data_IF_894008568628
#
_entry.id   IF_894008568628
#
_cell.length_a   1.000
_cell.length_b   1.000
_cell.length_c   1.000
_cell.angle_alpha   90.00
_cell.angle_beta   90.00
_cell.angle_gamma   90.00
#
_symmetry.space_group_name_H-M   'P 1'
#
loop_
_entity.id
_entity.type
_entity.pdbx_description
1 polymer ?
#
# COMPACT_ATOMS: atom_id res chain seq x y z
N UNK A 1 15.46 -3.86 0.22
CA UNK A 1 13.74 -2.78 -0.68
C UNK A 1 14.14 -1.41 0.14
N UNK A 2 14.78 -0.62 -0.27
CA UNK A 2 15.34 1.19 0.11
C UNK A 2 14.31 1.50 0.67
N UNK A 3 13.23 1.61 0.32
CA UNK A 3 12.04 2.14 1.16
C UNK A 3 11.64 2.05 2.15
N UNK A 4 11.53 0.58 2.79
CA UNK A 4 11.53 0.18 3.66
C UNK A 4 12.77 0.52 4.87
N UNK A 5 13.66 1.07 4.53
CA UNK A 5 14.79 2.09 5.31
C UNK A 5 14.72 2.93 5.23
N UNK A 6 13.55 3.66 5.44
CA UNK A 6 13.18 5.09 5.47
C UNK A 6 13.66 6.14 4.04
N UNK A 7 13.82 5.28 2.86
CA UNK A 7 13.84 6.53 1.51
C UNK A 7 12.07 6.50 1.18
N UNK A 8 11.73 7.69 0.90
CA UNK A 8 10.72 8.05 0.47
C UNK A 8 10.23 7.46 -1.23
N UNK A 9 9.51 6.57 -1.45
CA UNK A 9 9.18 6.69 -2.41
C UNK A 9 9.00 7.76 -3.92
N UNK A 10 9.54 7.93 -4.96
CA UNK A 10 9.37 8.74 -5.76
C UNK A 10 7.70 9.10 -6.73
N UNK A 11 7.63 8.07 -6.48
CA UNK A 11 5.91 8.35 -7.27
C UNK A 11 5.37 7.00 -6.67
N UNK A 12 3.82 7.56 -7.26
CA UNK A 12 2.87 6.14 -6.32
C UNK A 12 2.78 4.66 -7.10
N UNK A 13 3.54 4.66 -8.13
CA UNK A 13 3.98 3.39 -8.32
C UNK A 13 4.72 2.87 -7.85
N UNK A 14 6.00 3.17 -7.16
CA UNK A 14 6.60 3.37 -6.28
C UNK A 14 6.36 2.86 -4.87
N UNK A 15 5.53 3.36 -4.61
CA UNK A 15 4.74 3.51 -3.29
C UNK A 15 3.83 2.49 -3.14
N UNK A 16 3.16 1.95 -4.26
CA UNK A 16 2.56 0.78 -4.17
C UNK A 16 3.22 -0.78 -4.02
N UNK A 17 4.28 -0.78 -5.47
CA UNK A 17 4.50 -1.93 -5.13
C UNK A 17 5.93 -2.26 -3.84
N UNK A 18 6.31 -0.84 -3.19
CA UNK A 18 6.69 -1.05 -1.85
C UNK A 18 5.52 -1.59 -0.66
N UNK A 19 4.42 -1.22 -0.50
CA UNK A 19 3.64 -1.75 0.51
C UNK A 19 3.29 -2.79 -0.31
N UNK A 20 2.65 -3.29 -1.17
CA UNK A 20 2.52 -4.64 -1.53
C UNK A 20 3.84 -5.51 -1.08
N UNK A 21 5.18 -5.61 -1.13
CA UNK A 21 6.44 -6.22 -0.91
C UNK A 21 6.47 -6.01 0.92
N UNK A 22 5.89 -4.82 1.49
CA UNK A 22 5.99 -4.57 3.08
C UNK A 22 4.60 -5.61 3.93
N UNK A 23 3.35 -5.13 3.13
CA UNK A 23 2.38 -7.28 3.37
C UNK A 23 3.38 -8.01 3.23
N UNK A 24 4.00 -9.11 1.90
CA UNK A 24 4.29 -9.72 2.04
C UNK A 24 5.77 -9.90 3.05
N UNK A 25 6.31 -9.21 3.72
CA UNK A 25 7.40 -9.10 4.99
C UNK A 25 7.33 -8.74 6.21
N UNK A 26 5.90 -8.57 6.12
CA UNK A 26 4.67 -8.23 7.58
C UNK A 26 5.87 -6.76 7.93
N UNK A 27 5.76 -5.95 7.16
CA UNK A 27 6.49 -4.26 7.70
C UNK A 27 5.25 -4.08 7.70
N UNK A 28 4.37 -3.96 9.19
CA UNK A 28 2.96 -3.20 9.21
C UNK A 28 3.53 -1.59 9.57
N UNK A 29 4.74 -1.18 9.81
CA UNK A 29 4.89 0.31 10.02
C UNK A 29 4.98 0.68 9.16
N UNK A 30 5.75 0.17 7.98
CA UNK A 30 6.07 0.79 6.70
C UNK A 30 4.32 1.07 6.19
N UNK A 31 3.35 -0.14 6.15
CA UNK A 31 2.21 0.60 5.77
C UNK A 31 1.19 1.92 6.20
N UNK A 32 1.32 1.38 8.07
CA UNK A 32 0.68 2.11 8.91
C UNK A 32 1.52 4.04 8.30
N UNK A 33 2.75 3.76 7.95
CA UNK A 33 3.34 5.50 7.83
C UNK A 33 3.05 5.64 6.23
N UNK A 34 2.67 4.89 5.00
CA UNK A 34 2.57 5.70 4.29
C UNK A 34 0.90 5.20 3.16
N UNK A 35 0.23 5.41 5.06
CA UNK A 35 -1.65 5.67 4.48
C UNK A 35 -1.51 6.82 5.11
N UNK A 36 -3.13 7.43 4.40
CA UNK A 36 -3.52 8.53 4.12
C UNK A 36 -4.45 8.80 5.34
N UNK A 37 -4.61 10.06 6.16
CA UNK A 37 -5.25 10.18 7.12
C UNK A 37 -6.94 9.89 6.62
N UNK A 38 -7.25 9.91 5.16
CA UNK A 38 -8.44 10.18 4.75
C UNK A 38 -8.64 9.07 4.22
N UNK A 39 -8.19 7.20 4.45
CA UNK A 39 -7.96 6.51 4.49
C UNK A 39 -9.00 5.43 5.40
N UNK A 40 -9.90 4.65 4.63
CA UNK A 40 -11.02 3.68 5.75
C UNK A 40 -10.40 3.37 7.00
N UNK A 41 -8.98 2.57 6.79
CA UNK A 41 -8.34 1.87 7.61
C UNK A 41 -7.36 2.67 8.51
N UNK A 42 -7.39 4.02 8.57
CA UNK A 42 -6.72 5.21 9.33
C UNK A 42 -7.27 4.80 10.86
N UNK A 43 -6.43 4.82 11.88
CA UNK A 43 -7.05 4.94 12.97
C UNK A 43 -5.86 5.65 14.04
N UNK A 44 -5.74 6.69 15.26
CA UNK A 44 -4.78 6.70 16.14
C UNK A 44 -4.53 5.71 17.03
N UNK A 45 -5.10 4.35 16.88
CA UNK A 45 -5.09 3.46 17.69
C UNK A 45 -3.55 2.61 16.98
N UNK A 46 -2.45 3.36 16.74
CA UNK A 46 -1.31 2.73 15.87
C UNK A 46 -1.00 1.09 16.25
N UNK A 47 -1.10 1.20 17.62
CA UNK A 47 -0.56 -0.64 18.13
C UNK A 47 -2.02 -1.20 17.68
N UNK A 48 -3.31 -1.04 17.64
CA UNK A 48 -4.54 -1.80 17.08
C UNK A 48 -4.27 -2.17 16.42
N UNK A 49 -3.95 -1.12 15.64
CA UNK A 49 -3.39 -1.04 13.33
C UNK A 49 -2.74 -1.91 13.18
N UNK A 50 -1.50 -1.75 13.70
CA UNK A 50 -0.36 -3.11 13.87
C UNK A 50 -0.48 -4.37 13.75
N UNK A 51 -1.23 -4.28 15.24
CA UNK A 51 -1.78 -5.81 15.39
C UNK A 51 -2.43 -6.48 14.19
N UNK A 52 -3.98 -5.82 13.55
CA UNK A 52 -4.76 -6.29 12.33
C UNK A 52 -3.98 -6.12 11.48
N UNK A 53 -2.87 -5.88 10.85
CA UNK A 53 -2.55 -5.64 9.98
C UNK A 53 -1.04 -6.84 9.89
N UNK A 54 -0.78 -6.89 10.98
CA UNK A 54 -0.16 -8.24 11.16
C UNK A 54 -0.62 -9.63 11.04
N UNK A 55 -1.51 -9.96 11.63
CA UNK A 55 -2.74 -10.49 11.30
C UNK A 55 -3.17 -11.04 10.10
N UNK A 56 -3.44 -10.38 9.16
CA UNK A 56 -3.76 -10.14 7.76
C UNK A 56 -2.70 -10.78 6.98
N UNK A 57 -1.17 -10.09 7.37
CA UNK A 57 -0.11 -10.51 6.75
C UNK A 57 0.23 -12.28 7.19
N UNK A 58 -0.01 -12.68 8.13
CA UNK A 58 0.41 -14.06 9.01
C UNK A 58 -0.20 -14.88 8.50
N UNK A 59 -2.32 -14.39 7.62
CA UNK A 59 -2.77 -15.55 7.00
C UNK A 59 -2.70 -15.54 5.93
N UNK A 60 -2.11 -15.00 5.15
CA UNK A 60 -2.45 -14.52 3.61
C UNK A 60 -0.44 -14.34 3.13
N UNK A 61 -0.56 -15.37 2.26
CA UNK A 61 0.89 -15.69 1.02
C UNK A 61 0.46 -14.71 0.10
N UNK A 62 1.71 -13.61 -0.01
CA UNK A 62 1.24 -13.05 -0.98
C UNK A 62 2.59 -13.51 -2.67
N UNK A 63 1.39 -14.07 -3.20
CA UNK A 63 2.09 -14.94 -4.40
C UNK A 63 2.96 -14.63 -5.68
N UNK A 64 2.39 -12.94 -6.14
CA UNK A 64 2.47 -12.10 -7.09
C UNK A 64 1.76 -10.58 -7.22
N UNK A 65 2.39 -10.02 -7.97
CA UNK A 65 1.75 -8.76 -8.46
C UNK A 65 2.11 -8.37 -9.79
N UNK A 66 1.05 -7.96 -10.38
CA UNK A 66 0.88 -7.56 -11.69
C UNK A 66 0.58 -5.98 -11.75
N UNK A 67 1.41 -5.23 -12.35
CA UNK A 67 0.74 -3.43 -12.98
C UNK A 67 -0.22 -3.81 -14.18
N UNK A 68 -1.40 -3.70 -14.11
CA UNK A 68 -1.96 -3.12 -14.77
C UNK A 68 -2.12 -2.18 -15.53
N UNK A 69 -2.62 -0.75 -14.95
CA UNK A 69 -1.99 0.80 -15.22
C UNK A 69 -1.29 1.72 -14.00
N UNK A 70 -0.41 2.67 -15.00
CA UNK A 70 0.00 3.38 -13.44
C UNK A 70 -0.28 4.86 -14.84
N UNK A 71 -1.13 5.64 -13.93
CA UNK A 71 -1.84 7.04 -14.22
C UNK A 71 -0.90 8.18 -13.15
N UNK A 72 0.48 8.06 -13.38
CA UNK A 72 1.28 9.34 -13.17
C UNK A 72 1.20 10.77 -12.53
N UNK A 73 0.91 11.42 -12.28
CA UNK A 73 0.84 13.19 -11.69
C UNK A 73 1.69 13.26 -10.53
N UNK A 74 1.70 14.70 -10.53
CA UNK A 74 2.12 15.29 -9.63
C UNK A 74 2.01 15.24 -8.12
N UNK A 75 0.56 14.98 -8.08
CA UNK A 75 -0.32 15.42 -6.79
C UNK A 75 -1.59 14.29 -6.80
N UNK A 76 -1.48 14.09 -7.32
CA UNK A 76 -2.85 12.84 -7.56
C UNK A 76 -2.15 11.74 -8.32
N UNK A 77 -2.27 10.59 -8.36
CA UNK A 77 -1.67 9.26 -8.95
C UNK A 77 -2.75 8.12 -9.03
N UNK A 78 -2.77 7.36 -9.87
CA UNK A 78 -3.45 6.32 -9.57
C UNK A 78 -3.10 4.90 -10.23
N UNK A 79 -2.96 3.60 -9.83
CA UNK A 79 -2.39 2.76 -9.64
C UNK A 79 -3.20 1.24 -9.76
N UNK A 80 -3.37 0.86 -10.98
CA UNK A 80 -4.45 -0.31 -11.50
C UNK A 80 -3.62 -1.56 -11.19
N UNK A 81 -3.83 -2.45 -10.62
CA UNK A 81 -2.84 -3.57 -10.25
C UNK A 81 -4.04 -4.99 -9.91
N UNK A 82 -3.45 -6.25 -10.06
CA UNK A 82 -3.56 -7.27 -9.65
C UNK A 82 -2.79 -7.98 -8.67
N UNK A 83 -3.22 -8.24 -7.27
CA UNK A 83 -2.11 -8.68 -6.49
C UNK A 83 -2.84 -10.37 -6.56
N UNK A 84 -1.61 -11.52 -6.65
CA UNK A 84 -2.24 -12.73 -6.25
C UNK A 84 -1.79 -13.18 -4.75
N UNK A 85 -3.00 -13.60 -4.17
CA UNK A 85 -2.68 -13.93 -2.47
C UNK A 85 -3.33 -15.15 -2.56
N UNK A 86 -2.79 -16.28 -1.64
CA UNK A 86 -3.28 -17.31 -0.75
C UNK A 86 -4.85 -17.61 -0.65
N UNK A 87 -5.58 -16.21 -0.47
CA UNK A 87 -6.98 -16.27 -0.45
C UNK A 87 -7.98 -15.77 -1.47
N UNK A 88 -7.08 -15.67 -2.74
CA UNK A 88 -8.07 -15.28 -3.74
C UNK A 88 -6.99 -13.87 -4.63
N UNK A 89 -7.56 -14.13 -5.61
CA UNK A 89 -6.86 -12.65 -6.41
C UNK A 89 -7.48 -11.37 -5.95
N UNK A 90 -6.80 -10.23 -6.05
CA UNK A 90 -7.38 -8.82 -5.49
C UNK A 90 -7.01 -8.39 -7.30
N UNK A 91 -8.34 -7.54 -7.73
CA UNK A 91 -8.04 -6.55 -8.73
C UNK A 91 -8.46 -5.53 -7.73
N UNK A 92 -7.49 -4.29 -7.86
CA UNK A 92 -7.71 -2.84 -7.02
C UNK A 92 -6.84 -1.90 -8.04
N UNK A 93 -8.01 -0.66 -8.19
CA UNK A 93 -7.03 0.97 -8.46
C UNK A 93 -7.53 1.61 -7.38
N UNK A 94 -6.17 1.90 -6.83
CA UNK A 94 -5.47 2.89 -5.41
C UNK A 94 -5.51 3.93 -6.46
N UNK A 95 -5.70 4.57 -5.60
CA UNK A 95 -5.45 6.27 -5.28
C UNK A 95 -4.71 6.70 -4.37
N UNK A 96 -3.48 7.63 -5.09
CA UNK A 96 -2.30 8.26 -4.02
C UNK A 96 -2.61 9.46 -4.13
N UNK A 97 -1.92 10.41 -3.10
CA UNK A 97 -1.75 11.32 -2.77
C UNK A 97 -0.56 12.07 -2.47
N UNK A 98 -0.09 13.13 -3.04
CA UNK A 98 1.29 13.30 -2.57
C UNK A 98 0.95 14.82 -1.63
N UNK A 99 1.69 14.69 -0.63
CA UNK A 99 1.19 15.48 0.55
C UNK A 99 2.64 15.69 1.41
N UNK A 100 3.28 17.51 1.60
CA UNK A 100 4.07 16.95 2.61
C UNK A 100 5.15 16.39 1.99
N UNK A 101 5.61 16.77 0.93
CA UNK A 101 6.64 15.77 0.04
C UNK A 101 6.52 14.27 0.37
N UNK A 102 5.77 13.52 0.65
CA UNK A 102 5.52 12.27 0.35
C UNK A 102 4.31 11.87 0.02
N UNK A 103 4.41 10.72 -0.75
CA UNK A 103 3.45 10.30 -1.18
C UNK A 103 2.67 8.96 -0.53
N UNK A 104 1.11 9.20 -0.74
CA UNK A 104 0.87 8.64 0.63
C UNK A 104 -0.83 7.90 0.01
N UNK A 105 -1.03 6.50 0.32
CA UNK A 105 -2.34 5.33 -0.19
C UNK A 105 -3.55 6.50 0.68
N UNK A 106 -4.27 6.54 -0.54
CA UNK A 106 -5.32 7.22 0.27
C UNK A 106 -7.10 6.24 0.31
N UNK A 107 -7.02 5.52 -1.27
CA UNK A 107 -7.91 4.82 -1.45
C UNK A 107 -7.99 3.61 -1.82
N UNK A 108 -8.76 2.62 -2.52
CA UNK A 108 -9.14 1.43 -3.55
C UNK A 108 -10.08 1.13 -3.81
N UNK A 109 -10.16 0.98 -4.97
CA UNK A 109 -11.80 0.31 -5.32
C UNK A 109 -11.53 -0.79 -6.36
N UNK A 110 -12.34 -1.39 -5.42
CA UNK A 110 -12.15 -2.92 -5.83
C UNK A 110 -12.29 -3.27 -7.37
N UNK A 111 -12.08 -3.76 -8.29
CA UNK A 111 -12.83 -3.99 -9.77
C UNK A 111 -13.15 -5.74 -10.12
#
# INVERSE_FOLDING_TARGET
>A
MPYHKGAAPKNALLLMKSRYCAYATQNSNYIIKTTHKNNDDFTEDKAKWNKSIKAFCTQTEFLGLEIIKADLNDDISYVTFKAKLSTGDILEKSRFVFEDGVWLYESGDML
#
